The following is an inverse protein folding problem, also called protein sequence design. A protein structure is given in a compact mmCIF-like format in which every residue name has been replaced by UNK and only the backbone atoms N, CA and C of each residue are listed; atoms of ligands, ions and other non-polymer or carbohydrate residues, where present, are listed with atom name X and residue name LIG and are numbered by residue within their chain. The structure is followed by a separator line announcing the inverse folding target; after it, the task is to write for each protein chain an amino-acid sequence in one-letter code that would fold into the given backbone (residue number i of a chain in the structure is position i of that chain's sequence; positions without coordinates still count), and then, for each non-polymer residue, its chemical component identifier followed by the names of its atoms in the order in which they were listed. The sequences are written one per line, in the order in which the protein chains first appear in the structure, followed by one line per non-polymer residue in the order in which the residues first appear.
data_IF_866648207274
#
_entry.id   IF_866648207274
#
_cell.length_a   1.000
_cell.length_b   1.000
_cell.length_c   1.000
_cell.angle_alpha   90.00
_cell.angle_beta   90.00
_cell.angle_gamma   90.00
#
_symmetry.space_group_name_H-M   'P 1'
#
loop_
_entity.id
_entity.type
_entity.pdbx_description
1 polymer ?
#
# COMPACT_ATOMS: atom_id res chain seq x y z
N UNK A 1 9.97 -29.64 -26.52
CA UNK A 1 9.28 -28.32 -25.88
C UNK A 1 8.28 -27.84 -26.67
N UNK A 2 7.60 -27.39 -26.52
CA UNK A 2 6.17 -26.53 -27.05
C UNK A 2 7.03 -25.14 -27.76
N UNK A 3 6.95 -25.19 -28.85
CA UNK A 3 7.40 -23.97 -29.64
C UNK A 3 6.40 -22.84 -29.35
N UNK A 4 6.05 -21.94 -28.70
CA UNK A 4 5.29 -20.74 -28.78
C UNK A 4 6.07 -19.81 -30.03
N UNK A 5 4.73 -18.70 -29.78
CA UNK A 5 4.75 -17.65 -30.81
C UNK A 5 4.05 -16.21 -30.08
N UNK A 6 3.81 -15.24 -30.53
CA UNK A 6 3.24 -14.10 -30.23
C UNK A 6 2.31 -14.54 -30.39
N UNK A 7 1.33 -15.44 -31.28
CA UNK A 7 0.08 -16.13 -31.48
C UNK A 7 -0.50 -16.59 -30.13
N UNK A 8 0.21 -17.55 -29.61
CA UNK A 8 0.08 -18.67 -28.62
C UNK A 8 -0.37 -17.26 -27.44
N UNK A 9 0.74 -16.68 -27.41
CA UNK A 9 0.29 -15.39 -26.34
C UNK A 9 -0.85 -14.62 -26.22
N UNK A 10 -0.67 -14.15 -27.36
CA UNK A 10 -2.03 -13.15 -27.51
C UNK A 10 -3.17 -14.11 -27.33
N UNK A 11 -3.88 -15.17 -27.75
CA UNK A 11 -4.55 -16.20 -27.13
C UNK A 11 -4.71 -16.65 -25.37
N UNK A 12 -3.36 -16.55 -25.60
CA UNK A 12 -3.71 -17.01 -23.55
C UNK A 12 -3.59 -15.38 -23.07
N UNK A 13 -3.45 -14.96 -23.92
CA UNK A 13 -4.08 -13.32 -23.01
C UNK A 13 -4.99 -12.91 -22.94
N UNK A 14 -5.58 -13.18 -24.02
CA UNK A 14 -7.44 -12.88 -24.26
C UNK A 14 -8.02 -14.24 -23.14
N UNK A 15 -7.44 -15.48 -22.83
CA UNK A 15 -8.29 -16.59 -22.16
C UNK A 15 -8.26 -15.97 -20.66
N UNK A 16 -7.01 -15.55 -20.21
CA UNK A 16 -6.35 -14.46 -18.66
C UNK A 16 -7.27 -14.23 -18.78
N UNK A 17 -7.26 -12.69 -19.71
CA UNK A 17 -7.76 -11.89 -19.15
C UNK A 17 -10.10 -12.28 -18.86
N UNK A 18 -10.40 -13.05 -19.68
CA UNK A 18 -11.63 -13.49 -19.29
C UNK A 18 -11.98 -14.17 -18.11
N UNK A 19 -10.76 -14.78 -17.69
CA UNK A 19 -10.82 -15.84 -16.53
C UNK A 19 -10.33 -14.73 -14.98
N UNK A 20 -10.42 -13.04 -15.69
CA UNK A 20 -10.18 -12.25 -14.29
C UNK A 20 -8.77 -12.20 -13.83
N UNK A 21 -7.45 -12.66 -14.43
CA UNK A 21 -6.21 -12.48 -13.57
C UNK A 21 -5.65 -11.33 -14.33
N UNK A 22 -5.18 -10.79 -13.79
CA UNK A 22 -4.39 -9.63 -13.15
C UNK A 22 -3.35 -9.41 -14.85
N UNK A 23 -2.95 -8.53 -14.85
CA UNK A 23 -2.16 -7.98 -16.21
C UNK A 23 -1.07 -8.67 -15.99
N UNK A 24 -0.08 -8.38 -14.54
CA UNK A 24 0.94 -9.01 -13.94
C UNK A 24 0.52 -10.43 -13.67
N UNK A 25 -0.29 -11.04 -13.64
CA UNK A 25 0.17 -12.55 -13.52
C UNK A 25 0.23 -13.91 -14.45
N UNK A 26 -0.30 -12.63 -15.39
CA UNK A 26 -0.77 -13.53 -16.94
C UNK A 26 0.66 -14.21 -17.50
N UNK A 27 1.94 -12.98 -17.47
CA UNK A 27 3.14 -13.85 -18.02
C UNK A 27 3.73 -14.44 -17.04
N UNK A 28 3.79 -15.40 -15.88
CA UNK A 28 3.80 -15.91 -15.28
C UNK A 28 3.02 -16.99 -15.46
N UNK A 29 1.71 -16.88 -15.44
CA UNK A 29 0.94 -17.78 -16.15
C UNK A 29 1.06 -18.70 -17.47
N UNK A 30 1.75 -17.69 -18.43
CA UNK A 30 1.65 -18.34 -19.57
C UNK A 30 3.25 -19.08 -19.58
N UNK A 31 4.09 -18.75 -18.47
CA UNK A 31 5.11 -19.64 -18.69
C UNK A 31 4.53 -20.96 -17.37
N UNK A 32 4.18 -20.97 -16.46
CA UNK A 32 3.48 -22.55 -16.17
C UNK A 32 2.87 -23.07 -17.13
N UNK A 33 1.81 -22.66 -18.18
CA UNK A 33 1.07 -23.23 -19.20
C UNK A 33 1.90 -23.73 -20.23
N UNK A 34 2.71 -23.01 -20.62
CA UNK A 34 3.74 -23.26 -21.70
C UNK A 34 4.76 -24.45 -21.61
N UNK A 35 5.37 -24.01 -20.08
CA UNK A 35 6.02 -24.84 -19.91
C UNK A 35 5.94 -26.25 -19.01
N UNK A 36 5.11 -26.08 -18.38
CA UNK A 36 4.30 -27.25 -17.54
C UNK A 36 5.50 -28.03 -16.74
N UNK A 37 5.51 -29.39 -16.64
CA UNK A 37 6.76 -29.90 -15.90
C UNK A 37 8.02 -29.25 -16.24
N UNK A 38 8.29 -28.59 -17.15
CA UNK A 38 9.79 -28.00 -17.45
C UNK A 38 9.88 -26.82 -16.76
N UNK A 39 9.01 -26.42 -15.87
CA UNK A 39 9.12 -24.51 -15.22
C UNK A 39 10.01 -25.51 -13.82
N UNK A 40 11.04 -24.65 -13.68
CA UNK A 40 11.74 -24.50 -12.67
C UNK A 40 12.14 -22.78 -12.08
N UNK A 41 11.75 -22.95 -10.52
CA UNK A 41 11.84 -21.63 -10.13
C UNK A 41 13.54 -22.12 -8.90
N UNK A 42 14.29 -22.29 -9.70
CA UNK A 42 16.11 -22.74 -9.46
C UNK A 42 16.88 -21.12 -9.38
N UNK A 43 18.12 -21.26 -8.72
CA UNK A 43 19.25 -20.45 -8.65
C UNK A 43 19.48 -21.17 -10.31
N UNK A 44 19.77 -19.98 -10.69
CA UNK A 44 19.80 -19.63 -12.38
C UNK A 44 18.38 -19.14 -13.32
N UNK A 45 17.34 -19.18 -12.62
CA UNK A 45 16.14 -18.84 -13.69
C UNK A 45 15.65 -19.97 -14.70
N UNK A 46 14.46 -19.98 -14.95
CA UNK A 46 14.26 -20.66 -16.18
C UNK A 46 14.39 -19.52 -17.52
N UNK A 47 15.46 -19.97 -18.77
CA UNK A 47 15.17 -18.74 -19.81
C UNK A 47 14.20 -19.13 -20.38
N UNK A 48 13.85 -19.80 -20.59
CA UNK A 48 12.28 -19.93 -21.27
C UNK A 48 11.31 -19.16 -20.62
N UNK A 49 11.37 -19.45 -19.75
CA UNK A 49 10.38 -18.61 -18.67
C UNK A 49 10.76 -17.20 -18.85
N UNK A 50 12.10 -16.30 -18.41
CA UNK A 50 12.35 -15.11 -19.06
C UNK A 50 12.16 -14.84 -20.21
N UNK A 51 11.84 -15.57 -21.27
CA UNK A 51 11.31 -15.41 -22.76
C UNK A 51 10.45 -15.19 -22.76
N UNK A 52 9.51 -15.50 -22.36
CA UNK A 52 8.02 -15.73 -22.20
C UNK A 52 7.51 -14.12 -21.53
N UNK A 53 8.08 -14.30 -20.55
CA UNK A 53 7.81 -13.04 -19.58
C UNK A 53 8.38 -11.26 -20.49
N UNK A 54 9.62 -11.35 -21.16
CA UNK A 54 10.04 -10.62 -21.98
C UNK A 54 9.26 -10.64 -22.95
N UNK A 55 8.41 -11.29 -23.88
CA UNK A 55 7.53 -11.23 -24.78
C UNK A 55 6.29 -10.78 -24.18
N UNK A 56 5.67 -11.00 -23.44
CA UNK A 56 4.83 -10.25 -22.93
C UNK A 56 4.86 -8.87 -22.34
N UNK A 57 6.09 -8.39 -21.54
CA UNK A 57 6.20 -7.21 -21.84
C UNK A 57 6.79 -6.48 -22.68
N UNK A 58 6.41 -6.59 -24.03
CA UNK A 58 6.95 -6.23 -25.26
C UNK A 58 5.43 -5.91 -26.01
N UNK A 59 4.53 -6.88 -26.13
CA UNK A 59 3.04 -6.74 -26.20
C UNK A 59 2.18 -5.95 -25.37
N UNK A 60 2.44 -6.00 -23.97
CA UNK A 60 2.04 -5.31 -22.97
C UNK A 60 3.01 -4.36 -22.06
N UNK A 61 3.36 -3.46 -22.12
CA UNK A 61 4.20 -2.79 -21.64
C UNK A 61 4.24 -2.30 -20.10
N UNK A 62 2.51 -2.00 -19.30
CA UNK A 62 2.09 -2.18 -18.65
C UNK A 62 2.46 -3.09 -17.58
N UNK A 63 2.44 -4.66 -17.95
CA UNK A 63 3.19 -5.36 -17.18
C UNK A 63 4.23 -4.93 -16.18
N UNK A 64 4.94 -4.45 -17.03
CA UNK A 64 6.35 -4.05 -15.87
C UNK A 64 5.83 -3.51 -15.01
N UNK A 65 5.10 -2.07 -15.19
CA UNK A 65 4.08 -1.17 -14.08
C UNK A 65 3.72 -1.69 -13.11
N UNK A 66 2.82 -2.95 -13.49
CA UNK A 66 1.21 -3.82 -12.81
C UNK A 66 2.50 -4.85 -12.15
N UNK A 67 3.41 -5.20 -11.72
CA UNK A 67 4.06 -6.03 -11.06
C UNK A 67 3.13 -6.43 -9.47
N UNK A 68 2.74 -7.64 -9.17
CA UNK A 68 2.30 -7.20 -7.77
C UNK A 68 3.30 -7.00 -7.00
N UNK A 69 3.45 -5.74 -6.44
CA UNK A 69 3.20 -5.90 -4.70
C UNK A 69 2.64 -6.43 -4.14
N UNK A 70 2.96 -6.41 -3.17
CA UNK A 70 2.05 -7.48 -1.78
C UNK A 70 1.51 -5.75 -1.43
N UNK A 71 1.98 -4.71 -1.85
CA UNK A 71 0.45 -3.77 -1.92
C UNK A 71 1.06 -2.15 -1.98
N UNK A 72 0.54 -1.42 -2.36
CA UNK A 72 0.37 -0.17 -3.23
C UNK A 72 0.19 1.27 -2.64
N UNK A 73 1.12 2.28 -2.40
CA UNK A 73 1.01 3.35 -1.42
C UNK A 73 1.66 4.41 -1.82
N UNK A 74 2.33 5.28 -0.85
CA UNK A 74 2.77 6.05 -1.48
C UNK A 74 4.37 6.67 -0.33
N UNK A 75 5.11 7.38 -0.67
CA UNK A 75 5.62 8.66 -0.10
C UNK A 75 5.97 9.94 -0.78
N UNK A 76 6.29 10.79 -0.02
CA UNK A 76 6.25 12.44 -0.32
C UNK A 76 7.35 13.34 0.01
N UNK A 77 7.58 13.79 -0.83
CA UNK A 77 8.52 15.56 -0.19
C UNK A 77 7.83 16.35 -0.51
N UNK A 78 7.72 16.97 0.78
CA UNK A 78 6.63 17.82 0.82
C UNK A 78 5.04 18.08 -0.38
N UNK A 79 5.01 18.43 -1.41
CA UNK A 79 3.94 17.69 -2.51
C UNK A 79 4.12 17.12 -3.77
N UNK A 80 5.43 16.58 -3.75
CA UNK A 80 6.12 15.83 -4.59
C UNK A 80 5.38 14.33 -4.07
N UNK A 81 4.63 13.41 -4.72
CA UNK A 81 4.37 12.03 -4.69
C UNK A 81 4.76 11.48 -5.50
N UNK A 82 5.34 9.89 -4.56
CA UNK A 82 6.08 9.41 -5.49
C UNK A 82 4.64 7.48 -4.90
N UNK A 83 3.99 7.14 -5.93
CA UNK A 83 3.64 5.57 -5.56
C UNK A 83 4.59 4.96 -5.24
N UNK A 84 4.55 4.08 -4.38
CA UNK A 84 5.69 2.72 -4.06
C UNK A 84 4.29 1.86 -3.90
N UNK A 85 5.40 0.82 -4.41
CA UNK A 85 5.06 -0.83 -4.71
C UNK A 85 5.82 -1.37 -3.75
N UNK A 86 5.15 -2.20 -2.82
CA UNK A 86 6.12 -3.07 -2.29
C UNK A 86 6.38 -4.35 -2.50
N UNK A 87 7.71 -4.57 -3.05
CA UNK A 87 8.07 -5.74 -3.86
C UNK A 87 7.96 -7.49 -2.59
N UNK A 88 7.24 -8.13 -3.64
CA UNK A 88 7.38 -9.48 -3.25
C UNK A 88 8.55 -9.91 -2.91
N UNK A 89 9.08 -10.15 -1.09
CA UNK A 89 10.45 -10.76 -0.89
C UNK A 89 10.70 -12.23 -0.76
N UNK A 90 10.85 -12.91 -2.09
CA UNK A 90 11.50 -14.46 -1.76
C UNK A 90 12.66 -14.57 -1.68
N UNK A 91 12.99 -15.45 -0.51
CA UNK A 91 14.32 -15.50 0.31
C UNK A 91 14.91 -15.38 1.52
N UNK A 92 15.92 -15.54 2.06
CA UNK A 92 16.31 -15.36 3.55
C UNK A 92 16.40 -13.67 3.67
N UNK A 93 17.26 -13.54 4.90
CA UNK A 93 17.04 -11.93 5.47
C UNK A 93 17.79 -10.96 4.23
N UNK A 94 17.33 -10.49 3.64
CA UNK A 94 18.45 -9.78 2.86
C UNK A 94 17.96 -8.07 3.89
N UNK A 95 19.30 -7.49 4.54
CA UNK A 95 18.66 -6.51 4.59
C UNK A 95 18.05 -4.98 3.70
N UNK A 96 16.53 -4.91 4.25
CA UNK A 96 15.54 -4.12 3.84
C UNK A 96 16.26 -2.67 3.46
N UNK A 97 16.72 -2.13 2.08
CA UNK A 97 16.96 -1.22 1.52
C UNK A 97 16.04 -0.26 1.41
N UNK A 98 15.75 0.86 2.09
CA UNK A 98 14.13 1.91 2.05
C UNK A 98 14.60 2.38 0.49
N UNK A 99 15.54 2.72 0.42
CA UNK A 99 15.46 3.52 -0.81
C UNK A 99 15.17 2.86 -2.66
N UNK A 100 15.40 1.36 -2.19
CA UNK A 100 15.37 0.15 -3.25
C UNK A 100 13.94 -0.38 -3.20
N UNK A 101 12.96 -0.10 -1.73
CA UNK A 101 12.03 -0.25 -1.56
C UNK A 101 10.84 0.80 -2.18
N UNK A 102 11.11 1.97 -2.22
CA UNK A 102 10.58 2.88 -2.61
C UNK A 102 10.59 3.12 -3.94
N UNK A 103 11.50 2.22 -4.87
CA UNK A 103 11.49 2.14 -6.09
C UNK A 103 13.07 2.87 -6.82
N UNK A 104 13.62 3.90 -5.93
CA UNK A 104 14.51 4.09 -6.67
C UNK A 104 15.81 3.34 -6.79
N UNK A 105 16.53 4.23 -8.24
CA UNK A 105 17.53 3.18 -8.70
C UNK A 105 18.77 2.83 -7.85
N UNK A 106 19.46 4.19 -7.49
CA UNK A 106 20.21 4.19 -6.35
C UNK A 106 20.09 4.98 -5.47
N UNK A 107 20.36 5.34 -3.98
CA UNK A 107 20.55 5.59 -2.75
C UNK A 107 21.46 7.02 -2.91
N UNK A 108 21.71 8.05 -4.07
CA UNK A 108 21.83 9.21 -3.91
C UNK A 108 20.43 9.87 -4.94
N UNK A 109 19.83 8.68 -5.95
CA UNK A 109 18.44 9.57 -6.46
C UNK A 109 17.49 9.87 -5.59
N UNK A 110 17.81 8.64 -4.15
CA UNK A 110 16.89 8.94 -3.14
C UNK A 110 16.92 10.30 -2.43
N UNK A 111 18.32 10.38 -2.34
CA UNK A 111 18.72 11.31 -1.22
C UNK A 111 18.26 13.04 -2.09
N UNK A 112 18.71 13.21 -3.37
CA UNK A 112 18.78 14.32 -4.36
C UNK A 112 16.61 13.98 -4.23
N UNK A 113 15.96 13.40 -4.52
CA UNK A 113 14.70 13.30 -4.31
C UNK A 113 14.37 13.35 -2.76
N UNK A 114 14.58 13.65 -1.76
CA UNK A 114 14.45 13.68 0.02
C UNK A 114 15.23 15.55 -0.27
N UNK A 115 15.69 16.14 -1.46
CA UNK A 115 16.02 17.17 -1.97
C UNK A 115 17.76 17.76 -0.78
N UNK A 116 18.32 16.33 -0.59
CA UNK A 116 19.52 16.53 0.22
C UNK A 116 18.91 16.46 1.77
N UNK A 117 17.97 16.67 2.30
CA UNK A 117 17.78 16.66 3.57
C UNK A 117 17.18 15.76 4.21
N UNK A 118 17.40 15.39 5.59
CA UNK A 118 17.58 14.35 6.65
C UNK A 118 16.16 14.14 7.10
N UNK A 119 15.44 15.18 7.38
CA UNK A 119 13.97 15.03 7.64
C UNK A 119 13.30 14.19 6.64
N UNK A 120 13.00 15.09 5.32
CA UNK A 120 12.18 14.31 4.38
C UNK A 120 12.93 12.88 4.22
N UNK A 121 14.39 12.78 3.94
CA UNK A 121 14.56 11.67 4.01
C UNK A 121 13.95 10.50 5.18
N UNK A 122 14.00 10.79 6.41
CA UNK A 122 13.75 10.09 7.58
C UNK A 122 11.89 9.74 7.29
N UNK A 123 10.99 10.72 6.72
CA UNK A 123 9.64 10.62 6.56
C UNK A 123 9.33 9.76 5.42
N UNK A 124 10.41 9.98 4.32
CA UNK A 124 10.18 8.63 3.30
C UNK A 124 10.40 7.22 3.75
N UNK A 125 11.22 7.38 4.69
CA UNK A 125 11.63 5.53 5.07
C UNK A 125 10.70 5.12 6.23
N UNK A 126 10.22 6.29 6.85
CA UNK A 126 9.00 5.55 7.90
C UNK A 126 7.49 5.86 6.93
N UNK A 127 7.52 6.31 5.92
CA UNK A 127 5.81 6.12 4.93
C UNK A 127 6.30 4.70 4.43
N UNK A 128 7.61 4.28 4.06
CA UNK A 128 7.85 2.92 3.56
C UNK A 128 7.62 1.87 4.46
N UNK A 129 8.24 1.78 5.72
CA UNK A 129 7.72 1.13 6.75
C UNK A 129 6.45 1.10 7.27
N UNK A 130 5.30 2.33 7.12
CA UNK A 130 4.04 2.05 7.13
C UNK A 130 3.41 1.18 6.24
N UNK A 131 4.03 1.48 4.75
CA UNK A 131 3.20 0.77 3.87
C UNK A 131 3.87 -0.66 3.90
N UNK A 132 4.44 -1.03 4.25
CA UNK A 132 5.93 -2.37 4.41
C UNK A 132 4.39 -3.33 5.46
N UNK A 133 4.54 -2.31 7.17
CA UNK A 133 3.59 -3.18 8.26
C UNK A 133 2.12 -3.71 7.72
N UNK A 134 2.00 -2.71 6.88
CA UNK A 134 0.09 -2.64 6.46
C UNK A 134 0.12 -4.03 5.68
N UNK A 135 1.19 -3.67 4.43
CA UNK A 135 1.07 -4.80 3.73
C UNK A 135 1.51 -6.50 3.84
N UNK A 136 2.54 -6.53 4.75
CA UNK A 136 2.90 -8.11 5.13
C UNK A 136 2.18 -8.38 6.12
N UNK A 137 1.74 -7.06 7.60
CA UNK A 137 0.76 -7.36 7.98
C UNK A 137 -0.10 -7.89 7.74
N UNK A 138 -0.95 -7.68 6.80
CA UNK A 138 -2.27 -8.13 6.37
C UNK A 138 -2.18 -9.30 5.76
N UNK A 139 -0.91 -9.76 4.65
CA UNK A 139 0.11 -11.34 4.50
C UNK A 139 -0.25 -12.26 5.65
N UNK A 140 0.14 -11.65 6.74
CA UNK A 140 0.20 -12.29 8.17
C UNK A 140 -1.34 -13.04 9.15
N UNK A 141 -2.04 -12.28 8.30
CA UNK A 141 -3.45 -12.10 9.19
C UNK A 141 -4.18 -12.65 8.10
N UNK A 142 -4.10 -12.99 6.98
CA UNK A 142 -5.24 -13.83 5.61
C UNK A 142 -5.51 -14.65 6.11
N UNK A 143 -5.06 -15.63 7.19
CA UNK A 143 -5.74 -16.84 7.97
C UNK A 143 -7.14 -16.72 8.39
N UNK A 144 -7.58 -15.72 8.57
CA UNK A 144 -9.02 -15.88 8.20
C UNK A 144 -9.57 -14.81 7.32
N UNK A 145 -10.49 -15.52 6.22
CA UNK A 145 -11.23 -14.88 5.52
C UNK A 145 -12.44 -14.22 6.26
N UNK A 146 -12.68 -13.28 6.97
CA UNK A 146 -13.70 -12.49 7.88
C UNK A 146 -13.97 -11.48 7.06
N UNK A 147 -14.95 -10.49 7.56
CA UNK A 147 -15.63 -9.53 7.35
C UNK A 147 -14.44 -8.51 7.32
N UNK A 148 -13.79 -8.50 8.62
CA UNK A 148 -12.76 -7.90 9.02
C UNK A 148 -11.45 -7.54 7.73
N UNK A 149 -10.82 -8.79 7.09
CA UNK A 149 -9.88 -8.76 6.00
C UNK A 149 -10.46 -8.20 4.77
N UNK A 150 -12.10 -8.22 4.18
CA UNK A 150 -12.53 -7.46 3.31
C UNK A 150 -12.79 -5.70 3.41
N UNK A 151 -12.66 -5.17 4.98
CA UNK A 151 -12.47 -4.33 4.86
C UNK A 151 -11.18 -3.52 4.89
N UNK A 152 -10.22 -4.05 5.46
CA UNK A 152 -9.05 -4.26 5.24
C UNK A 152 -8.55 -4.14 3.58
N UNK A 153 -9.14 -4.62 2.92
CA UNK A 153 -8.80 -5.29 1.59
C UNK A 153 -9.19 -3.63 1.00
N UNK A 154 -10.61 -3.37 1.39
CA UNK A 154 -10.96 -2.19 0.50
C UNK A 154 -10.28 -0.87 0.98
N UNK A 155 -9.70 -0.77 2.36
CA UNK A 155 -8.85 0.43 2.84
C UNK A 155 -7.81 0.79 1.37
N UNK A 156 -6.93 -0.75 1.85
CA UNK A 156 -6.30 -1.15 0.63
C UNK A 156 -6.44 -0.57 -0.50
N UNK A 157 -7.39 -0.58 -1.26
CA UNK A 157 -7.50 -0.61 -2.42
C UNK A 157 -7.94 1.24 -2.80
N UNK A 158 -8.66 1.73 -1.80
CA UNK A 158 -8.68 2.97 -1.81
C UNK A 158 -7.16 3.83 -1.57
N UNK A 159 -6.15 3.58 -0.55
CA UNK A 159 -4.76 3.88 -0.51
C UNK A 159 -4.40 3.24 -1.74
N UNK A 160 -4.40 2.71 -2.86
CA UNK A 160 -4.11 2.10 -3.96
C UNK A 160 -4.52 3.71 -4.93
N UNK A 161 -5.66 3.39 -4.85
CA UNK A 161 -6.30 4.95 -5.91
C UNK A 161 -5.96 6.48 -5.66
N UNK A 162 -5.58 6.48 -4.22
CA UNK A 162 -4.99 7.55 -3.56
C UNK A 162 -3.12 8.23 -4.44
N UNK A 163 -2.69 6.42 -4.36
CA UNK A 163 -1.22 6.54 -4.79
C UNK A 163 -1.63 6.36 -6.56
N UNK A 164 -2.35 6.33 -6.84
CA UNK A 164 -2.11 6.62 -8.33
C UNK A 164 -2.60 7.64 -8.82
N UNK A 165 -3.49 8.41 -8.36
CA UNK A 165 -3.93 9.72 -8.48
C UNK A 165 -2.96 11.10 -8.28
N UNK A 166 -2.81 10.68 -6.74
CA UNK A 166 -2.07 12.43 -6.43
C UNK A 166 -0.51 12.43 -7.17
N UNK A 167 0.17 11.07 -7.97
CA UNK A 167 1.74 11.69 -8.52
C UNK A 167 1.59 12.43 -9.37
N UNK A 168 0.49 12.74 -10.29
CA UNK A 168 0.03 13.21 -11.34
C UNK A 168 -1.54 14.05 -11.70
N UNK A 169 -1.88 13.87 -10.70
CA UNK A 169 -3.36 14.39 -10.37
C UNK A 169 -3.46 16.01 -9.98
N UNK A 170 -4.07 16.85 -11.28
CA UNK A 170 -3.96 18.41 -11.03
C UNK A 170 -5.43 18.64 -10.04
N UNK A 171 -6.33 18.25 -10.08
CA UNK A 171 -6.92 18.04 -8.34
C UNK A 171 -7.02 17.09 -7.43
N UNK A 172 -6.82 17.71 -6.06
CA UNK A 172 -6.60 16.91 -5.30
C UNK A 172 -8.19 16.82 -4.33
N UNK A 173 -9.10 17.11 -4.70
CA UNK A 173 -10.51 17.21 -4.00
C UNK A 173 -10.60 15.51 -4.25
N UNK A 174 -10.87 14.80 -5.70
CA UNK A 174 -11.34 13.95 -5.72
C UNK A 174 -10.46 12.18 -4.76
N UNK A 175 -9.40 12.84 -4.59
CA UNK A 175 -8.45 11.46 -3.64
C UNK A 175 -9.39 11.69 -2.29
N UNK A 176 -9.58 13.05 -1.68
CA UNK A 176 -10.25 12.98 -0.02
C UNK A 176 -11.15 11.98 0.22
N UNK A 177 -11.93 11.66 -0.67
CA UNK A 177 -12.75 10.84 -0.57
C UNK A 177 -12.20 8.89 0.18
N UNK A 178 -11.31 8.26 -1.10
CA UNK A 178 -10.48 8.08 -0.95
C UNK A 178 -9.75 7.60 0.43
N UNK A 179 -8.81 8.76 0.87
CA UNK A 179 -7.92 9.05 2.12
C UNK A 179 -9.53 9.01 3.34
N UNK A 180 -10.50 9.58 3.05
CA UNK A 180 -11.22 8.91 4.41
C UNK A 180 -11.67 7.66 4.83
N UNK A 181 -12.10 6.93 3.32
CA UNK A 181 -12.34 5.73 3.16
C UNK A 181 -11.42 4.83 3.87
N UNK A 182 -10.10 5.32 3.27
CA UNK A 182 -8.55 4.29 4.12
C UNK A 182 -8.67 4.27 5.53
N UNK A 183 -9.05 5.57 5.84
CA UNK A 183 -8.99 5.37 7.87
C UNK A 183 -10.10 4.75 8.27
N UNK A 184 -11.79 4.63 7.45
CA UNK A 184 -12.57 4.40 8.20
C UNK A 184 -13.11 3.20 8.29
N UNK A 185 -12.23 2.59 7.01
CA UNK A 185 -12.18 0.95 6.69
C UNK A 185 -11.55 0.44 7.64
N UNK A 186 -10.23 0.88 7.82
CA UNK A 186 -9.20 0.46 8.21
C UNK A 186 -9.12 0.44 10.01
N UNK A 187 -9.91 1.83 10.54
CA UNK A 187 -10.85 1.04 12.33
C UNK A 187 -11.42 0.05 12.14
N UNK A 188 -12.53 -0.14 11.15
CA UNK A 188 -13.45 -0.83 12.08
C UNK A 188 -13.02 -2.38 11.37
N UNK A 189 -12.12 -2.64 10.44
CA UNK A 189 -11.41 -3.62 10.32
C UNK A 189 -10.43 -4.16 11.10
N UNK A 190 -10.35 -3.09 12.34
CA UNK A 190 -9.30 -3.40 13.00
C UNK A 190 -10.67 -4.33 14.64
N UNK A 191 -11.24 -3.01 14.42
CA UNK A 191 -12.63 -3.46 15.65
C UNK A 191 -13.28 -4.72 15.18
N UNK A 192 -13.86 -5.23 14.34
CA UNK A 192 -13.95 -6.10 13.95
C UNK A 192 -13.16 -7.24 14.07
N UNK A 193 -12.07 -7.70 13.90
CA UNK A 193 -11.21 -8.69 14.12
C UNK A 193 -11.13 -8.56 15.50
N UNK A 194 -10.85 -7.55 16.52
CA UNK A 194 -11.22 -7.39 17.78
C UNK A 194 -12.85 -8.08 18.59
N UNK A 195 -13.60 -8.44 17.59
CA UNK A 195 -14.50 -9.28 18.21
C UNK A 195 -15.86 -8.19 18.21
N UNK A 196 -15.64 -7.01 17.28
CA UNK A 196 -16.53 -6.05 17.26
C UNK A 196 -17.76 -6.92 16.09
N UNK A 197 -19.26 -6.76 16.31
CA UNK A 197 -20.07 -7.07 15.61
C UNK A 197 -20.01 -5.98 14.47
N UNK A 198 -19.98 -6.67 12.97
CA UNK A 198 -19.72 -5.98 11.80
C UNK A 198 -21.40 -5.06 11.68
N UNK A 199 -22.30 -5.37 12.31
CA UNK A 199 -23.68 -4.82 12.31
C UNK A 199 -23.46 -3.37 13.42
N UNK A 200 -22.64 -3.28 14.22
CA UNK A 200 -22.19 -2.11 14.74
C UNK A 200 -22.29 -0.94 14.49
N UNK A 201 -21.79 -1.03 13.51
CA UNK A 201 -21.73 0.21 12.53
C UNK A 201 -22.24 0.61 11.22
N UNK A 202 -23.64 0.30 11.76
CA UNK A 202 -24.78 0.71 11.04
C UNK A 202 -25.11 2.04 11.38
N UNK A 203 -25.35 2.94 10.20
CA UNK A 203 -25.93 4.42 10.83
C UNK A 203 -25.07 5.55 11.42
N UNK A 204 -25.57 6.62 11.43
CA UNK A 204 -24.62 7.78 11.95
C UNK A 204 -23.46 7.52 12.66
N UNK A 205 -23.42 6.88 14.14
CA UNK A 205 -22.37 6.95 14.44
C UNK A 205 -21.46 5.79 14.20
N UNK A 206 -21.59 4.92 13.53
CA UNK A 206 -20.70 4.17 12.47
C UNK A 206 -19.80 4.71 11.20
N UNK A 207 -20.32 6.16 11.05
CA UNK A 207 -18.98 7.00 10.29
C UNK A 207 -17.68 7.81 11.15
N UNK A 208 -18.26 7.93 12.12
CA UNK A 208 -17.87 9.12 13.14
C UNK A 208 -16.50 8.22 13.93
N UNK A 209 -15.12 8.76 12.55
CA UNK A 209 -14.21 8.31 13.38
C UNK A 209 -13.51 8.55 14.64
N UNK A 210 -13.64 9.58 14.92
CA UNK A 210 -13.03 10.07 16.32
C UNK A 210 -13.98 8.82 17.24
N UNK A 211 -14.62 9.06 17.55
CA UNK A 211 -15.19 7.74 18.15
C UNK A 211 -15.04 6.22 17.59
N UNK A 212 -14.56 6.41 16.46
CA UNK A 212 -13.97 5.02 16.36
C UNK A 212 -12.60 4.84 16.81
N UNK A 213 -11.78 5.31 16.61
CA UNK A 213 -10.49 5.71 17.15
C UNK A 213 -10.33 5.98 18.69
N UNK A 214 -10.84 6.65 19.66
CA UNK A 214 -11.32 6.56 20.95
C UNK A 214 -11.53 4.88 21.32
N UNK A 215 -12.80 4.31 20.57
CA UNK A 215 -13.01 3.15 21.06
C UNK A 215 -11.70 1.93 20.79
N UNK A 216 -11.46 2.04 19.51
CA UNK A 216 -10.10 1.16 19.59
C UNK A 216 -8.93 1.50 20.25
N UNK A 217 -8.40 2.84 20.46
CA UNK A 217 -7.54 3.07 21.67
C UNK A 217 -8.37 2.59 23.13
N UNK A 218 -9.10 2.27 23.40
CA UNK A 218 -9.80 1.67 24.55
C UNK A 218 -9.45 0.46 24.65
N UNK A 219 -9.82 -0.50 23.49
CA UNK A 219 -10.15 -2.38 23.59
C UNK A 219 -8.45 -2.68 23.21
N UNK A 220 -7.87 -1.69 22.48
CA UNK A 220 -6.87 -2.31 21.63
C UNK A 220 -5.65 -1.04 21.99
N UNK A 221 -5.44 -0.66 23.08
CA UNK A 221 -4.08 0.51 23.29
C UNK A 221 -2.42 -0.19 22.30
N UNK A 222 -2.11 0.82 21.57
CA UNK A 222 -1.09 0.80 21.31
C UNK A 222 -0.39 2.08 21.01
N UNK A 223 1.05 1.67 21.10
CA UNK A 223 1.85 3.00 21.13
C UNK A 223 1.80 4.92 20.11
N UNK A 224 0.62 3.99 18.62
CA UNK A 224 0.53 5.15 18.05
C UNK A 224 -1.19 5.77 17.78
N UNK A 225 -1.86 5.25 19.59
CA UNK A 225 -2.81 6.07 19.73
C UNK A 225 -2.82 7.53 19.13
N UNK A 226 -1.97 8.33 20.09
CA UNK A 226 -1.81 9.81 20.21
C UNK A 226 -2.04 9.89 18.34
N UNK A 227 -1.09 9.99 18.07
CA UNK A 227 -0.66 10.05 16.61
C UNK A 227 -2.00 9.64 15.51
N UNK A 228 -2.65 8.36 15.94
CA UNK A 228 -3.56 7.93 14.79
C UNK A 228 -5.13 9.24 14.86
N UNK A 229 -5.28 9.37 16.51
CA UNK A 229 -6.00 10.21 16.73
C UNK A 229 -5.80 11.82 16.33
N UNK A 230 -4.92 12.51 16.18
CA UNK A 230 -4.47 13.76 15.30
C UNK A 230 -4.90 13.43 14.25
N UNK A 231 -4.77 12.83 13.30
CA UNK A 231 -4.61 12.00 12.09
C UNK A 231 -6.18 12.38 11.85
N UNK A 232 -6.86 11.80 12.72
CA UNK A 232 -8.61 11.21 12.56
C UNK A 232 -9.13 12.82 12.78
N UNK A 233 -8.42 13.78 13.72
CA UNK A 233 -9.00 15.09 13.73
C UNK A 233 -8.56 15.98 12.55
N UNK A 234 -7.85 15.48 11.85
CA UNK A 234 -7.85 16.41 10.84
C UNK A 234 -8.39 16.39 9.72
N UNK A 235 -8.87 15.01 9.80
CA UNK A 235 -9.92 13.99 8.02
C UNK A 235 -10.96 15.31 7.68
N UNK A 236 -11.29 15.63 7.11
CA UNK A 236 -12.33 16.44 6.53
C UNK A 236 -13.57 15.98 6.51
N UNK A 237 -14.54 16.28 6.83
CA UNK A 237 -16.22 15.54 6.80
C UNK A 237 -16.61 14.75 5.39
N UNK A 238 -16.14 13.52 5.52
CA UNK A 238 -16.77 12.55 4.07
C UNK A 238 -17.71 12.88 3.36
N UNK A 239 -18.74 13.32 4.22
CA UNK A 239 -20.12 13.56 2.94
C UNK A 239 -20.35 14.96 2.49
N UNK A 240 -19.82 15.91 3.13
CA UNK A 240 -19.89 17.52 2.46
C UNK A 240 -18.17 17.44 1.45
N UNK A 241 -17.71 16.81 1.65
CA UNK A 241 -16.40 16.71 0.60
C UNK A 241 -17.02 16.18 -0.57
N UNK A 242 -17.79 15.60 -0.63
CA UNK A 242 -18.44 15.16 -2.24
C UNK A 242 -18.75 16.10 -2.82
N UNK A 243 -20.10 16.90 -2.46
CA UNK A 243 -20.95 18.17 -2.95
C UNK A 243 -20.20 19.62 -3.01
N UNK A 244 -18.69 19.52 -2.01
CA UNK A 244 -19.09 21.09 -2.39
C UNK A 244 -16.77 20.73 -2.14
N UNK A 245 -16.27 21.74 -2.93
CA UNK A 245 -14.83 21.32 -2.73
C UNK A 245 -14.49 22.02 -1.34
N UNK A 246 -13.32 21.13 -0.77
CA UNK A 246 -12.82 21.50 0.92
C UNK A 246 -12.09 23.10 0.96
N UNK A 247 -11.20 23.39 -0.07
CA UNK A 247 -10.48 23.96 -0.12
C UNK A 247 -8.96 23.81 0.13
N UNK A 248 -8.95 22.44 0.48
CA UNK A 248 -7.27 21.87 1.07
C UNK A 248 -6.45 22.26 -0.42
N UNK A 249 -5.35 22.69 0.28
CA UNK A 249 -4.17 22.70 -0.51
C UNK A 249 -3.77 21.25 -1.25
N UNK A 250 -3.14 20.96 -2.04
CA UNK A 250 -2.22 20.12 -2.55
C UNK A 250 -1.57 19.47 -1.26
N UNK A 251 -0.34 20.10 -1.08
CA UNK A 251 0.67 19.71 0.49
C UNK A 251 -0.19 19.40 1.79
N UNK A 252 -1.52 20.15 1.60
CA UNK A 252 -2.66 19.25 2.77
C UNK A 252 -3.11 17.91 2.59
N UNK A 253 -3.41 17.41 1.28
CA UNK A 253 -3.89 16.58 1.07
C UNK A 253 -3.24 15.06 0.73
N UNK A 254 -1.91 15.47 0.41
CA UNK A 254 -0.50 14.96 0.20
C UNK A 254 0.24 14.55 1.90
N UNK A 255 0.11 15.26 2.94
CA UNK A 255 -0.25 15.02 4.48
C UNK A 255 -1.19 14.16 4.89
N UNK A 256 -2.46 14.49 4.59
CA UNK A 256 -3.77 13.46 5.13
C UNK A 256 -3.54 12.04 4.17
N UNK A 257 -2.94 11.94 3.20
CA UNK A 257 -2.47 10.93 2.47
C UNK A 257 -1.50 9.80 2.75
N UNK A 258 -0.43 10.25 3.25
CA UNK A 258 0.63 9.41 4.21
C UNK A 258 0.37 9.70 5.36
N UNK A 259 -0.55 10.42 6.33
CA UNK A 259 -1.05 10.49 7.34
C UNK A 259 -2.14 9.00 7.47
N UNK A 260 -3.06 8.71 6.57
CA UNK A 260 -4.13 7.85 6.71
C UNK A 260 -3.18 6.03 6.56
N UNK A 261 -2.07 6.33 5.73
CA UNK A 261 -1.01 5.34 5.23
C UNK A 261 -0.51 4.67 6.68
N UNK A 262 -0.03 5.80 7.39
CA UNK A 262 -0.04 5.24 8.80
C UNK A 262 -1.10 4.70 9.53
N UNK A 263 -2.24 5.56 9.68
CA UNK A 263 -3.31 4.67 10.74
C UNK A 263 -3.59 3.51 10.23
N UNK A 264 -3.82 3.20 8.72
CA UNK A 264 -4.01 2.13 8.32
C UNK A 264 -2.84 1.04 9.23
N UNK A 265 -1.76 0.99 9.01
CA UNK A 265 -1.04 0.56 9.05
C UNK A 265 -0.97 -0.15 10.95
N UNK A 266 -0.99 1.20 11.19
CA UNK A 266 -1.11 1.19 12.58
C UNK A 266 -2.53 0.48 13.36
N UNK A 267 -3.38 0.05 12.44
CA UNK A 267 -4.92 -0.91 12.73
C UNK A 267 -4.19 -2.25 12.57
N UNK A 268 -3.23 -2.74 11.81
CA UNK A 268 -2.97 -3.94 11.49
C UNK A 268 -1.99 -4.08 12.55
N UNK A 269 -0.96 -3.22 12.82
CA UNK A 269 0.22 -3.83 14.04
C UNK A 269 -0.18 -4.56 15.20
N UNK A 270 -1.33 -3.81 15.46
CA UNK A 270 -2.21 -4.14 16.86
C UNK A 270 -2.45 -5.49 16.48
N UNK A 271 -2.07 -6.50 15.53
CA UNK A 271 -2.55 -8.16 15.60
C UNK A 271 -1.66 -9.06 14.65
N UNK A 272 -0.57 -7.95 13.90
CA UNK A 272 0.48 -8.82 13.37
C UNK A 272 1.99 -8.08 14.39
N UNK A 273 2.67 -9.14 14.40
CA UNK A 273 4.33 -8.85 14.01
C UNK A 273 5.19 -8.61 13.71
N UNK A 274 4.36 -7.70 12.38
CA UNK A 274 5.06 -6.82 11.32
C UNK A 274 5.27 -5.43 11.83
N UNK A 275 6.32 -4.79 12.08
CA UNK A 275 6.42 -3.47 12.95
C UNK A 275 7.68 -3.20 12.48
N UNK A 276 8.52 -2.76 11.13
CA UNK A 276 9.78 -2.57 10.69
C UNK A 276 9.74 -0.42 11.53
N UNK A 277 8.56 -0.22 11.42
CA UNK A 277 8.20 1.35 12.06
C UNK A 277 8.81 1.40 13.34
N UNK A 278 8.57 0.85 14.04
CA UNK A 278 9.24 0.50 16.06
C UNK A 278 10.71 0.62 15.95
N UNK A 279 11.34 -0.79 14.76
CA UNK A 279 12.81 -0.78 14.23
C UNK A 279 13.62 0.41 14.14
N UNK A 280 12.67 1.39 13.32
CA UNK A 280 13.45 2.64 13.28
C UNK A 280 13.17 3.72 13.98
N UNK A 281 12.30 3.74 14.67
CA UNK A 281 11.67 4.35 15.79
C UNK A 281 13.04 4.38 17.11
N UNK A 282 13.89 3.14 17.40
CA UNK A 282 15.02 2.91 17.86
C UNK A 282 16.04 2.94 17.28
N UNK A 283 17.29 3.42 17.79
CA UNK A 283 18.77 2.88 17.67
C UNK A 283 18.96 4.13 16.41
N UNK A 284 19.00 5.36 16.35
CA UNK A 284 19.15 6.47 15.86
C UNK A 284 18.73 6.94 14.44
N UNK A 285 19.34 7.32 13.52
CA UNK A 285 18.67 8.06 12.39
C UNK A 285 18.03 6.59 11.67
N UNK A 286 16.07 6.50 11.56
CA UNK A 286 15.95 7.62 11.11
C UNK A 286 14.60 8.42 12.14
N UNK A 287 15.33 8.44 13.55
CA UNK A 287 14.55 8.41 14.86
C UNK A 287 14.39 9.94 14.79
N UNK A 288 13.78 10.86 15.34
CA UNK A 288 12.34 10.27 15.79
C UNK A 288 11.68 10.52 14.12
N UNK A 289 10.20 9.73 14.59
CA UNK A 289 9.42 9.95 13.63
C UNK A 289 9.29 11.32 14.14
N UNK A 290 8.98 12.02 13.08
CA UNK A 290 8.23 13.65 12.95
C UNK A 290 6.34 13.79 13.22
N UNK A 291 5.92 14.73 14.00
CA UNK A 291 4.66 14.66 13.51
C UNK A 291 4.27 15.13 12.23
N UNK A 292 2.93 14.18 11.15
CA UNK A 292 2.32 14.75 9.85
C UNK A 292 1.95 16.02 9.71
N UNK A 293 1.22 16.60 10.99
CA UNK A 293 0.58 18.28 10.63
C UNK A 293 1.48 18.90 11.56
N UNK A 294 2.91 19.40 10.95
CA UNK A 294 4.01 20.62 11.85
C UNK A 294 3.00 21.81 11.76
N UNK A 295 2.87 22.27 12.91
CA UNK A 295 2.19 23.93 13.73
C UNK A 295 2.65 24.72 12.50
#
# INVERSE_FOLDING_TARGET
MQTWTFETLRALDIKYAEEGLHLHQRPFRAALDILGISFSIGVGGNPEAQRIMAAYAEMIPEVRSSWPGVGIGLAAVVDQVRRVIVPIVMGGPQRLEVWRGLGFPTKEAWWKWCREDHDFAARTSFAFADLYDLTYGLDDLRGAAGPEFTLWKMAVSNLEDVANILPTGFSVDSVLQPICMTAELSLKGALIHNGADPSSFKGKDGHNLLKLMDRLALEIPHRDDAAAREIVLRLPPYVQSRYSPIGLRRLQVVRLAVAVQFLAASTVRRFSHRDLASQMETGGWPAPRRPFFPD
#
